data_IF_855942980647
#
_entry.id   IF_855942980647
#
_cell.length_a   1.000
_cell.length_b   1.000
_cell.length_c   1.000
_cell.angle_alpha   90.00
_cell.angle_beta   90.00
_cell.angle_gamma   90.00
#
_symmetry.space_group_name_H-M   'P 1'
#
loop_
_entity.id
_entity.type
_entity.pdbx_description
1 polymer ?
#
# COMPACT_ATOMS: atom_id res chain seq x y z
N UNK A 1 -47.77 9.81 21.69
CA UNK A 1 -45.99 8.71 21.25
C UNK A 1 -46.23 9.86 19.55
N UNK A 2 -45.02 9.94 20.15
CA UNK A 2 -43.87 10.25 18.86
C UNK A 2 -43.25 10.06 18.13
N UNK A 3 -43.60 9.81 17.03
CA UNK A 3 -42.60 8.52 16.36
C UNK A 3 -41.19 9.42 15.82
N UNK A 4 -39.88 8.64 16.37
CA UNK A 4 -38.49 9.34 15.81
C UNK A 4 -38.19 8.98 14.20
N UNK A 5 -38.39 10.23 13.61
CA UNK A 5 -38.34 9.91 12.16
C UNK A 5 -36.69 9.48 11.92
N UNK A 6 -36.62 8.52 11.13
CA UNK A 6 -35.13 7.98 10.65
C UNK A 6 -34.41 8.54 9.75
N UNK A 7 -33.77 9.51 10.58
CA UNK A 7 -32.36 10.09 9.89
C UNK A 7 -31.99 9.44 8.52
N UNK A 8 -32.09 9.70 7.35
CA UNK A 8 -31.43 8.70 6.55
C UNK A 8 -29.63 8.73 6.77
N UNK A 9 -29.43 8.05 6.87
CA UNK A 9 -27.90 7.88 7.03
C UNK A 9 -27.12 8.13 5.72
N UNK A 10 -26.78 9.14 5.84
CA UNK A 10 -25.47 9.90 4.94
C UNK A 10 -24.31 9.34 4.72
N UNK A 11 -24.14 8.32 4.09
CA UNK A 11 -22.46 8.04 3.92
C UNK A 11 -22.14 9.24 3.08
N UNK A 12 -20.85 9.79 3.81
CA UNK A 12 -19.79 10.33 3.25
C UNK A 12 -19.14 9.99 1.96
N UNK A 13 -19.05 10.49 1.24
CA UNK A 13 -18.40 10.14 0.06
C UNK A 13 -16.44 9.58 0.63
N UNK A 14 -16.01 8.36 0.79
CA UNK A 14 -14.61 8.54 1.14
C UNK A 14 -13.73 9.72 0.26
N UNK A 15 -12.76 10.39 0.64
CA UNK A 15 -11.87 10.75 0.41
C UNK A 15 -11.12 9.75 -0.89
N UNK A 16 -11.16 10.92 -1.97
CA UNK A 16 -10.85 9.56 -3.53
C UNK A 16 -9.62 9.83 -3.52
N UNK A 17 -8.72 10.80 -2.87
CA UNK A 17 -7.03 11.11 -3.01
C UNK A 17 -6.13 10.48 -1.71
N UNK A 18 -5.65 9.70 -1.81
CA UNK A 18 -4.34 9.38 -1.00
C UNK A 18 -3.45 10.26 -0.42
N UNK A 19 -3.25 10.35 0.86
CA UNK A 19 -2.18 11.90 1.41
C UNK A 19 -0.71 11.09 0.32
N UNK A 20 -0.03 11.72 -1.08
CA UNK A 20 1.29 12.01 -0.87
C UNK A 20 2.43 10.78 0.07
N UNK A 21 2.20 11.76 1.03
CA UNK A 21 2.94 11.38 2.35
C UNK A 21 2.79 9.94 2.63
N UNK A 22 1.82 9.40 2.78
CA UNK A 22 0.96 8.24 3.18
C UNK A 22 2.07 6.82 2.16
N UNK A 23 1.55 7.22 0.69
CA UNK A 23 2.13 6.61 -0.37
C UNK A 23 3.51 6.11 -0.45
N UNK A 24 4.50 7.56 0.15
CA UNK A 24 5.70 7.46 0.03
C UNK A 24 6.01 6.17 1.70
N UNK A 25 5.33 6.37 2.33
CA UNK A 25 5.61 5.58 3.38
C UNK A 25 5.18 3.75 3.24
N UNK A 26 4.69 4.02 2.43
CA UNK A 26 3.97 2.42 2.17
C UNK A 26 5.17 1.74 0.98
N UNK A 27 5.63 2.72 -0.02
CA UNK A 27 6.35 2.48 -0.98
C UNK A 27 7.74 1.93 -0.20
N UNK A 28 8.13 2.82 0.68
CA UNK A 28 9.04 2.68 1.65
C UNK A 28 9.43 1.26 2.33
N UNK A 29 7.93 0.79 2.97
CA UNK A 29 7.71 -0.52 3.76
C UNK A 29 8.13 -1.55 2.57
N UNK A 30 7.15 -1.44 1.19
CA UNK A 30 7.45 -2.67 0.59
C UNK A 30 9.23 -2.32 -0.21
N UNK A 31 9.70 -1.97 -0.29
CA UNK A 31 10.57 -1.42 -0.55
C UNK A 31 11.87 -2.07 0.01
N UNK A 32 11.59 -2.12 1.95
CA UNK A 32 12.28 -2.74 2.67
C UNK A 32 12.27 -4.45 2.78
N UNK A 33 10.86 -4.37 2.55
CA UNK A 33 10.43 -5.59 2.40
C UNK A 33 10.94 -6.31 1.25
N UNK A 34 11.23 -6.55 0.16
CA UNK A 34 11.60 -7.40 -0.82
C UNK A 34 13.00 -7.10 -0.79
N UNK A 35 13.90 -6.24 -0.22
CA UNK A 35 15.43 -6.28 -0.39
C UNK A 35 15.50 -7.44 0.80
N UNK A 36 14.35 -7.73 1.95
CA UNK A 36 14.59 -8.80 3.04
C UNK A 36 14.14 -9.79 2.75
N UNK A 37 13.52 -10.04 1.56
CA UNK A 37 13.12 -11.46 1.13
C UNK A 37 14.95 -11.82 -0.06
N UNK A 38 15.00 -10.92 -0.94
CA UNK A 38 16.19 -10.78 -1.77
C UNK A 38 17.47 -11.36 -0.67
N UNK A 39 17.72 -10.92 0.46
CA UNK A 39 18.70 -11.62 1.20
C UNK A 39 18.17 -13.22 2.05
N UNK A 40 16.93 -13.69 1.76
CA UNK A 40 16.82 -14.89 1.94
C UNK A 40 16.48 -14.53 3.96
N UNK A 41 16.27 -13.51 4.08
CA UNK A 41 15.29 -12.85 5.47
C UNK A 41 13.90 -12.46 5.63
N UNK A 42 12.92 -13.64 5.43
CA UNK A 42 11.49 -13.22 5.46
C UNK A 42 10.83 -13.59 6.58
N UNK A 43 11.47 -13.97 7.48
CA UNK A 43 10.88 -14.58 8.76
C UNK A 43 9.98 -13.43 9.43
N UNK A 44 10.35 -12.65 9.41
CA UNK A 44 10.08 -11.06 9.90
C UNK A 44 8.64 -10.48 9.49
N UNK A 45 8.50 -10.78 8.40
CA UNK A 45 7.78 -10.08 7.34
C UNK A 45 6.42 -10.51 7.48
N UNK A 46 4.81 -9.33 7.08
CA UNK A 46 3.83 -9.91 7.12
C UNK A 46 3.44 -10.10 6.15
N UNK A 47 3.36 -11.50 5.44
CA UNK A 47 2.26 -11.40 4.32
C UNK A 47 0.67 -10.79 3.80
N UNK A 48 -0.21 -10.97 5.05
CA UNK A 48 -0.95 -9.90 4.87
C UNK A 48 -0.67 -8.23 4.80
N UNK A 49 0.31 -7.37 6.25
CA UNK A 49 0.32 -6.63 5.92
C UNK A 49 0.86 -5.93 4.40
N UNK A 50 2.01 -6.42 4.17
CA UNK A 50 2.53 -6.45 2.87
C UNK A 50 1.19 -6.33 1.54
N UNK A 51 0.81 -7.25 1.84
CA UNK A 51 -0.61 -7.69 0.63
C UNK A 51 -1.57 -6.56 1.10
N UNK A 52 -2.27 -5.95 1.73
CA UNK A 52 -2.95 -4.75 1.81
C UNK A 52 -2.56 -3.71 1.55
N UNK A 53 -0.72 -3.21 2.07
CA UNK A 53 -0.49 -2.13 1.56
C UNK A 53 -0.14 -1.80 0.18
N UNK A 54 0.08 -3.02 -0.73
CA UNK A 54 -0.05 -3.25 -2.26
C UNK A 54 -1.28 -2.98 -2.85
N UNK A 55 -2.18 -3.86 -2.29
CA UNK A 55 -3.01 -3.54 -2.87
C UNK A 55 -4.13 -2.37 -2.54
N UNK A 56 -3.94 -1.39 -1.37
CA UNK A 56 -4.08 -0.17 -1.62
C UNK A 56 -3.55 0.80 -2.02
N UNK A 57 -2.38 0.75 -2.45
CA UNK A 57 -1.40 1.38 -3.54
C UNK A 57 -2.49 1.28 -4.67
N UNK A 58 -2.68 0.28 -5.43
CA UNK A 58 -3.72 0.15 -6.64
C UNK A 58 -4.96 0.45 -6.59
N UNK A 59 -5.55 0.32 -5.60
CA UNK A 59 -6.87 0.59 -5.31
C UNK A 59 -6.59 2.06 -5.59
N UNK A 60 -6.17 2.98 -5.24
CA UNK A 60 -5.81 4.56 -5.18
C UNK A 60 -5.28 4.92 -6.81
N UNK A 61 -4.91 4.05 -7.40
CA UNK A 61 -4.34 4.24 -8.93
C UNK A 61 -2.73 4.50 -9.04
N UNK A 62 -2.00 4.40 -7.35
CA UNK A 62 -0.43 4.46 -7.38
C UNK A 62 -0.09 3.03 -7.65
N UNK A 63 -0.49 2.28 -8.88
CA UNK A 63 -0.25 0.91 -9.31
C UNK A 63 1.24 1.56 -10.41
N UNK A 64 1.31 2.70 -10.94
CA UNK A 64 2.73 2.82 -11.77
C UNK A 64 3.92 2.82 -11.09
N UNK A 65 3.79 3.86 -9.84
CA UNK A 65 4.69 3.68 -8.63
C UNK A 65 5.09 3.16 -7.89
N UNK A 66 4.29 1.90 -7.84
CA UNK A 66 4.65 0.27 -7.41
C UNK A 66 5.55 -0.39 -8.16
N UNK A 67 5.04 -0.12 -9.20
CA UNK A 67 5.76 -0.99 -10.80
C UNK A 67 7.16 -0.51 -11.08
N UNK A 68 6.99 0.91 -10.89
CA UNK A 68 8.30 1.30 -11.35
C UNK A 68 9.44 1.34 -9.69
N UNK A 69 9.07 1.48 -8.62
CA UNK A 69 9.35 1.11 -7.48
C UNK A 69 10.09 -0.80 -7.45
N UNK A 70 9.24 -1.19 -7.97
CA UNK A 70 10.02 -2.71 -7.43
C UNK A 70 10.65 -3.08 -8.97
N UNK A 71 10.55 -2.90 -9.99
CA UNK A 71 11.65 -2.56 -11.18
C UNK A 71 12.95 -2.34 -11.03
N UNK A 72 12.65 -0.86 -9.95
CA UNK A 72 14.16 -0.56 -9.81
C UNK A 72 14.70 -1.55 -8.70
N UNK A 73 14.22 -1.56 -7.68
CA UNK A 73 14.64 -2.34 -6.89
C UNK A 73 15.58 -3.72 -7.20
N UNK A 74 14.34 -4.58 -7.88
CA UNK A 74 14.99 -5.67 -8.24
C UNK A 74 16.27 -5.50 -9.13
N UNK A 75 15.74 -4.50 -10.19
CA UNK A 75 17.31 -4.37 -11.16
C UNK A 75 18.23 -3.73 -10.09
N UNK A 76 18.01 -2.97 -9.19
CA UNK A 76 19.33 -2.76 -8.62
C UNK A 76 20.09 -3.57 -7.77
N UNK A 77 19.52 -4.66 -7.29
CA UNK A 77 20.00 -6.02 -6.53
C UNK A 77 20.48 -7.00 -7.87
N UNK A 78 19.91 -7.29 -8.82
CA UNK A 78 20.34 -7.73 -9.96
C UNK A 78 21.50 -7.50 -10.89
N UNK A 79 22.26 -6.03 -10.68
CA UNK A 79 23.26 -5.33 -10.98
C UNK A 79 24.45 -5.49 -9.93
N UNK A 80 23.90 -5.21 -8.80
CA UNK A 80 25.06 -4.47 -7.81
C UNK A 80 25.02 -5.81 -6.87
N UNK A 81 24.99 -7.10 -7.18
CA UNK A 81 24.46 -7.69 -6.05
C UNK A 81 25.24 -9.23 -7.11
#
# INVERSE_FOLDING_TARGET
MSGKKDGKMRIRAFPVQMDPSYVEDILKLLRNAIREIQKKNNSGLSFEELYRNAYTLVLHKQGARLYTMLREVINSHLINE
#
